data_IF_307525066163
#
_entry.id   IF_307525066163
#
_cell.length_a   1.000
_cell.length_b   1.000
_cell.length_c   1.000
_cell.angle_alpha   90.00
_cell.angle_beta   90.00
_cell.angle_gamma   90.00
#
_symmetry.space_group_name_H-M   'P 1'
#
loop_
_entity.id
_entity.type
_entity.pdbx_description
1 polymer ?
#
# COMPACT_ATOMS: atom_id res chain seq x y z
N UNK A 1 -30.66 8.35 -21.29
CA UNK A 1 -29.55 9.27 -22.52
C UNK A 1 -28.12 8.76 -22.61
N UNK A 2 -27.16 8.29 -23.60
CA UNK A 2 -25.82 7.73 -23.42
C UNK A 2 -25.08 9.03 -23.81
N UNK A 3 -24.06 9.29 -23.02
CA UNK A 3 -23.28 10.25 -23.32
C UNK A 3 -21.74 9.92 -24.02
N UNK A 4 -20.92 9.97 -24.56
CA UNK A 4 -20.21 9.52 -25.08
C UNK A 4 -18.95 10.12 -24.54
N UNK A 5 -18.72 11.30 -23.84
CA UNK A 5 -17.71 11.85 -23.52
C UNK A 5 -17.89 11.29 -21.48
N UNK A 6 -18.38 11.01 -21.35
CA UNK A 6 -18.72 10.52 -19.71
C UNK A 6 -18.11 9.46 -19.91
N UNK A 7 -18.34 8.30 -21.29
CA UNK A 7 -18.21 7.21 -21.34
C UNK A 7 -16.52 7.22 -21.36
N UNK A 8 -16.03 7.89 -22.50
CA UNK A 8 -14.52 8.21 -22.99
C UNK A 8 -13.88 8.22 -21.66
N UNK A 9 -14.34 9.18 -20.65
CA UNK A 9 -13.75 9.76 -19.18
C UNK A 9 -13.82 8.41 -18.55
N UNK A 10 -14.89 7.43 -17.86
CA UNK A 10 -14.93 6.41 -17.15
C UNK A 10 -13.80 5.33 -18.12
N UNK A 11 -13.55 4.73 -19.12
CA UNK A 11 -13.04 3.96 -19.79
C UNK A 11 -11.74 4.54 -19.30
N UNK A 12 -11.28 5.52 -19.26
CA UNK A 12 -9.84 6.35 -19.23
C UNK A 12 -9.37 5.78 -17.89
N UNK A 13 -10.35 6.66 -16.89
CA UNK A 13 -9.81 6.44 -15.03
C UNK A 13 -10.03 4.57 -15.21
N UNK A 14 -11.05 4.20 -15.66
CA UNK A 14 -11.13 2.48 -15.12
C UNK A 14 -9.55 1.85 -15.76
N UNK A 15 -8.94 2.08 -16.98
CA UNK A 15 -7.99 1.76 -18.02
C UNK A 15 -6.76 2.22 -16.57
N UNK A 16 -6.36 3.00 -16.49
CA UNK A 16 -5.57 3.65 -15.68
C UNK A 16 -5.23 3.06 -13.80
N UNK A 17 -6.69 3.15 -13.77
CA UNK A 17 -6.74 2.20 -11.63
C UNK A 17 -6.66 0.77 -12.48
N UNK A 18 -7.25 -0.18 -13.51
CA UNK A 18 -6.91 -1.12 -14.34
C UNK A 18 -5.52 -2.05 -13.73
N UNK A 19 -4.66 -0.80 -14.61
CA UNK A 19 -3.13 -0.84 -14.78
C UNK A 19 -2.14 -0.57 -13.27
N UNK A 20 -3.20 0.00 -12.63
CA UNK A 20 -2.20 0.41 -11.21
C UNK A 20 -2.19 -1.10 -10.35
N UNK A 21 -3.76 -1.47 -10.53
CA UNK A 21 -3.90 -3.13 -9.26
C UNK A 21 -3.30 -3.99 -10.18
N UNK A 22 -2.87 -4.23 -12.03
CA UNK A 22 -1.83 -5.39 -12.34
C UNK A 22 -0.60 -5.11 -12.36
N UNK A 23 -0.07 -3.97 -12.21
CA UNK A 23 1.35 -3.16 -11.48
C UNK A 23 1.40 -4.14 -10.12
N UNK A 24 0.54 -3.17 -9.00
CA UNK A 24 0.48 -4.30 -8.09
C UNK A 24 0.93 -5.78 -8.16
N UNK A 25 -0.65 -6.51 -8.34
CA UNK A 25 -0.45 -7.49 -8.55
C UNK A 25 1.44 -8.37 -8.92
N UNK A 26 1.59 -8.34 -10.49
CA UNK A 26 1.95 -8.46 -10.74
C UNK A 26 3.92 -8.17 -10.24
N UNK A 27 3.78 -7.27 -9.05
CA UNK A 27 4.73 -6.86 -8.28
C UNK A 27 4.97 -8.19 -7.08
N UNK A 28 3.64 -8.08 -6.42
CA UNK A 28 3.59 -9.69 -5.65
C UNK A 28 3.52 -10.79 -5.95
N UNK A 29 3.87 -11.34 -7.17
CA UNK A 29 3.96 -12.26 -7.84
C UNK A 29 5.72 -12.48 -8.14
N UNK A 30 6.40 -11.18 -8.58
CA UNK A 30 7.53 -11.21 -8.51
C UNK A 30 8.38 -11.33 -7.23
N UNK A 31 7.96 -10.45 -6.15
CA UNK A 31 8.53 -10.89 -4.77
C UNK A 31 8.32 -12.19 -3.98
N UNK A 32 6.77 -12.66 -4.59
CA UNK A 32 6.87 -14.67 -4.12
C UNK A 32 7.88 -15.29 -4.89
N UNK A 33 8.18 -14.67 -6.33
CA UNK A 33 8.98 -15.78 -6.93
C UNK A 33 10.16 -15.88 -6.25
N UNK A 34 10.58 -14.69 -6.17
CA UNK A 34 12.27 -14.38 -4.99
C UNK A 34 12.23 -15.18 -3.77
N UNK A 35 11.02 -15.13 -2.77
CA UNK A 35 10.92 -15.73 -1.84
C UNK A 35 10.82 -17.23 -1.52
N UNK A 36 9.74 -18.00 -2.67
CA UNK A 36 10.25 -19.20 -3.20
C UNK A 36 12.06 -19.78 -3.56
N UNK A 37 12.76 -19.04 -3.93
CA UNK A 37 14.28 -19.30 -3.73
C UNK A 37 14.80 -19.78 -2.79
N UNK A 38 14.42 -18.85 -1.25
CA UNK A 38 14.64 -19.17 0.23
C UNK A 38 14.00 -20.44 0.78
N UNK A 39 13.69 -21.63 -0.01
CA UNK A 39 13.29 -22.89 0.51
C UNK A 39 11.60 -22.95 0.85
N UNK A 40 11.23 -24.09 1.53
CA UNK A 40 9.66 -24.40 1.89
C UNK A 40 9.09 -24.13 3.03
N UNK A 41 10.01 -23.88 3.90
CA UNK A 41 9.38 -23.17 5.09
C UNK A 41 9.73 -21.95 5.12
N UNK A 42 10.68 -20.88 4.10
CA UNK A 42 9.99 -19.44 4.29
C UNK A 42 9.08 -19.47 3.30
N UNK A 43 8.77 -20.15 2.41
CA UNK A 43 7.25 -19.51 1.81
C UNK A 43 5.98 -20.31 2.06
N UNK A 44 6.46 -20.77 3.19
CA UNK A 44 4.78 -20.97 4.21
C UNK A 44 5.36 -20.30 4.73
N UNK A 45 5.62 -19.30 5.37
CA UNK A 45 5.90 -18.37 6.80
C UNK A 45 5.62 -17.22 6.13
N UNK A 46 6.07 -17.03 4.74
CA UNK A 46 5.69 -15.49 3.77
C UNK A 46 4.19 -15.54 3.32
N UNK A 47 3.95 -16.66 2.89
CA UNK A 47 1.99 -17.19 2.74
C UNK A 47 1.35 -16.81 3.71
N UNK A 48 1.30 -17.31 4.98
CA UNK A 48 0.60 -16.95 6.23
C UNK A 48 0.81 -15.45 6.01
N UNK A 49 2.52 -14.74 6.40
CA UNK A 49 2.19 -13.71 6.89
C UNK A 49 1.53 -12.91 5.76
N UNK A 50 1.40 -12.67 4.38
CA UNK A 50 1.20 -12.06 3.22
C UNK A 50 -0.67 -12.63 3.69
N UNK A 51 -1.09 -13.40 3.79
CA UNK A 51 -2.49 -13.38 4.45
C UNK A 51 -2.90 -12.12 5.65
N UNK A 52 -2.04 -12.23 6.43
CA UNK A 52 -2.12 -11.00 7.55
C UNK A 52 -2.62 -9.65 6.60
N UNK A 53 -1.33 -9.83 6.12
CA UNK A 53 -1.46 -8.27 5.33
C UNK A 53 -2.30 -7.63 4.77
N UNK A 54 -2.79 -9.17 3.43
CA UNK A 54 -4.05 -8.56 2.95
C UNK A 54 -5.32 -8.43 3.60
N UNK A 55 -5.17 -8.86 4.86
CA UNK A 55 -6.46 -8.80 5.71
C UNK A 55 -6.44 -7.57 6.37
N UNK A 56 -5.23 -6.91 6.66
CA UNK A 56 -4.65 -5.53 7.27
C UNK A 56 -4.65 -4.18 6.23
N UNK A 57 -4.24 -4.53 5.30
CA UNK A 57 -4.63 -3.64 4.01
C UNK A 57 -6.27 -2.96 3.55
N UNK A 58 -6.64 -4.12 3.25
CA UNK A 58 -8.29 -3.68 2.78
C UNK A 58 -9.06 -3.08 3.38
N UNK A 59 -8.63 -2.46 4.60
CA UNK A 59 -9.35 -1.21 5.62
C UNK A 59 -8.75 -0.21 5.16
N UNK A 60 -7.37 0.20 5.00
CA UNK A 60 -7.01 1.07 4.75
C UNK A 60 -7.10 1.92 3.04
N UNK A 61 -7.00 0.63 2.13
CA UNK A 61 -7.46 0.73 1.02
C UNK A 61 -9.19 1.33 0.68
N UNK A 62 -9.87 0.56 1.67
CA UNK A 62 -11.12 1.69 2.10
C UNK A 62 -11.55 2.98 2.52
N UNK A 63 -10.42 3.20 3.31
CA UNK A 63 -10.43 4.28 3.81
C UNK A 63 -9.98 5.11 2.65
N UNK A 64 -8.77 4.77 1.91
CA UNK A 64 -8.78 5.61 0.66
C UNK A 64 -9.74 6.11 0.06
N UNK A 65 -10.82 5.09 -0.19
CA UNK A 65 -11.91 4.82 -1.53
C UNK A 65 -12.50 5.56 -0.88
N UNK A 66 -12.98 5.67 0.00
CA UNK A 66 -13.66 6.59 0.66
C UNK A 66 -13.82 7.65 0.85
N UNK A 67 -12.02 8.53 1.17
CA UNK A 67 -11.86 9.81 0.77
C UNK A 67 -11.59 10.41 -0.81
N UNK A 68 -11.34 9.49 -1.72
CA UNK A 68 -11.38 9.68 -2.91
C UNK A 68 -12.95 10.20 -3.46
N UNK A 69 -13.86 9.42 -2.93
CA UNK A 69 -15.17 9.55 -3.19
C UNK A 69 -15.97 11.05 -2.54
N UNK A 70 -15.17 11.08 -1.31
CA UNK A 70 -15.66 12.38 -0.26
C UNK A 70 -14.98 13.98 -1.48
N UNK A 71 -13.88 13.79 -1.64
CA UNK A 71 -13.21 14.88 -1.76
C UNK A 71 -13.58 15.15 -3.74
N UNK A 72 -13.47 13.80 -4.31
CA UNK A 72 -14.24 14.08 -5.97
C UNK A 72 -15.93 14.89 -5.89
N UNK A 73 -16.62 14.46 -4.78
CA UNK A 73 -17.69 15.40 -4.82
C UNK A 73 -17.68 16.44 -4.53
N UNK A 74 -16.86 16.82 -3.54
CA UNK A 74 -16.72 18.00 -2.99
C UNK A 74 -15.86 19.13 -3.47
N UNK A 75 -14.91 18.63 -4.30
CA UNK A 75 -13.96 19.11 -5.54
C UNK A 75 -15.27 19.43 -6.95
N UNK A 76 -15.93 18.49 -7.15
CA UNK A 76 -16.61 18.89 -8.05
C UNK A 76 -18.00 20.08 -7.74
N UNK A 77 -18.58 20.14 -6.85
CA UNK A 77 -19.26 21.00 -5.57
C UNK A 77 -18.88 22.48 -5.42
N UNK A 78 -17.04 22.98 -6.06
CA UNK A 78 -16.32 23.83 -5.29
C UNK A 78 -16.36 23.91 -4.15
N UNK A 79 -16.36 23.46 -2.83
CA UNK A 79 -16.04 23.28 -1.31
C UNK A 79 -14.67 23.13 -1.35
N UNK A 80 -13.98 23.76 -2.15
CA UNK A 80 -12.48 23.21 -1.73
C UNK A 80 -11.76 23.33 0.14
N UNK A 81 -12.95 24.46 0.85
CA UNK A 81 -12.54 23.83 2.63
C UNK A 81 -12.95 22.58 2.91
N UNK A 82 -13.93 21.83 2.59
CA UNK A 82 -14.34 20.53 2.60
C UNK A 82 -13.60 19.44 2.29
N UNK A 83 -13.15 19.63 0.82
CA UNK A 83 -11.76 18.84 -0.06
C UNK A 83 -10.86 18.42 1.06
N UNK A 84 -10.07 20.16 1.23
CA UNK A 84 -8.77 20.12 2.41
C UNK A 84 -9.25 19.20 4.38
N UNK A 85 -10.44 19.42 4.44
CA UNK A 85 -11.09 18.76 5.72
C UNK A 85 -10.92 17.45 5.44
N UNK A 86 -11.35 17.00 4.39
CA UNK A 86 -11.64 15.49 4.45
C UNK A 86 -10.52 14.83 4.14
N UNK A 87 -9.59 15.37 2.95
CA UNK A 87 -8.44 14.76 3.14
C UNK A 87 -7.54 14.53 4.70
N UNK A 88 -7.41 15.82 5.21
CA UNK A 88 -6.80 15.59 6.57
C UNK A 88 -7.29 14.70 7.37
N UNK A 89 -8.93 14.97 7.99
CA UNK A 89 -9.76 14.28 8.31
C UNK A 89 -9.19 12.13 7.73
N UNK A 90 -9.10 11.71 6.57
CA UNK A 90 -8.90 10.30 5.93
C UNK A 90 -7.33 10.57 6.45
N UNK A 91 -5.87 10.92 6.11
CA UNK A 91 -5.36 10.67 6.72
C UNK A 91 -5.31 10.50 8.24
N UNK A 92 -5.64 11.22 9.20
CA UNK A 92 -5.72 11.14 10.26
C UNK A 92 -6.19 9.49 10.94
N UNK A 93 -7.73 9.15 10.51
CA UNK A 93 -7.99 7.96 10.35
C UNK A 93 -7.16 6.85 9.84
N UNK A 94 -6.56 6.61 9.03
CA UNK A 94 -5.29 6.25 8.15
C UNK A 94 -4.05 5.63 9.04
N UNK A 95 -3.97 6.88 9.82
CA UNK A 95 -2.49 7.33 10.88
C UNK A 95 -2.88 6.63 11.81
N UNK A 96 -4.19 6.62 12.61
CA UNK A 96 -5.05 6.23 14.05
C UNK A 96 -5.17 4.59 13.47
N UNK A 97 -5.44 3.73 12.45
CA UNK A 97 -5.36 2.53 12.06
C UNK A 97 -3.94 2.12 11.67
N UNK A 98 -3.25 2.52 11.16
CA UNK A 98 -1.68 1.73 11.23
C UNK A 98 -0.97 2.30 12.36
N UNK A 99 -1.26 2.58 13.30
CA UNK A 99 -0.87 3.05 14.45
C UNK A 99 -1.51 1.42 15.50
N UNK A 100 -2.41 1.45 15.42
CA UNK A 100 -2.80 0.15 16.18
C UNK A 100 -3.04 -1.07 15.71
N UNK A 101 -3.25 -1.11 14.00
CA UNK A 101 -2.40 -2.24 13.42
C UNK A 101 -0.99 -3.04 14.00
N UNK A 102 0.10 -1.85 13.02
CA UNK A 102 1.17 -1.81 13.78
C UNK A 102 1.36 -2.56 15.11
N UNK A 103 0.61 -1.66 16.73
CA UNK A 103 0.81 -2.07 18.01
C UNK A 103 0.13 -3.78 17.84
N UNK A 104 -1.05 -4.40 17.47
CA UNK A 104 -1.65 -5.55 17.23
C UNK A 104 -0.67 -6.86 16.96
N UNK A 105 0.08 -6.08 15.28
CA UNK A 105 0.96 -7.08 14.87
C UNK A 105 2.32 -7.48 15.45
N UNK A 106 2.51 -6.28 16.07
CA UNK A 106 4.06 -5.89 17.34
C UNK A 106 3.66 -7.33 18.41
N UNK A 107 2.53 -6.70 19.10
CA UNK A 107 2.30 -7.95 20.67
C UNK A 107 1.38 -8.93 19.89
N UNK A 108 1.15 -9.42 19.35
CA UNK A 108 0.06 -10.66 18.95
C UNK A 108 1.07 -11.33 17.54
N UNK A 109 2.05 -11.27 17.33
CA UNK A 109 2.32 -11.64 16.12
C UNK A 109 2.50 -13.08 15.99
N UNK A 110 2.66 -14.02 17.17
CA UNK A 110 2.35 -15.27 17.65
C UNK A 110 1.09 -16.21 16.85
N UNK A 111 0.38 -15.41 18.09
CA UNK A 111 -1.03 -16.02 18.07
C UNK A 111 -1.42 -15.82 16.64
N UNK A 112 -1.10 -14.32 15.79
CA UNK A 112 -1.98 -14.20 14.62
C UNK A 112 -1.52 -15.14 13.22
N UNK A 113 -0.23 -15.48 12.81
CA UNK A 113 0.61 -16.42 12.62
C UNK A 113 0.32 -18.00 12.30
N UNK A 114 0.20 -18.35 14.02
CA UNK A 114 -0.40 -19.53 13.91
C UNK A 114 -2.04 -20.07 13.79
N UNK A 115 -2.72 -19.19 13.75
CA UNK A 115 -4.43 -18.91 13.19
C UNK A 115 -3.59 -19.69 11.26
N UNK A 116 -2.99 -19.75 10.65
CA UNK A 116 -2.42 -19.81 9.40
C UNK A 116 -1.26 -21.13 9.11
N UNK A 117 -0.68 -22.05 10.24
CA UNK A 117 0.13 -22.54 10.04
C UNK A 117 0.47 -23.06 11.59
N UNK A 118 0.38 -24.34 11.59
CA UNK A 118 1.07 -25.24 12.40
C UNK A 118 1.95 -25.63 13.54
N UNK A 119 3.06 -25.13 11.98
CA UNK A 119 4.54 -25.95 12.00
C UNK A 119 5.31 -24.93 13.40
N UNK A 120 6.26 -25.19 13.97
CA UNK A 120 6.64 -24.37 14.88
C UNK A 120 7.86 -23.69 14.60
N UNK A 121 8.33 -24.24 13.49
CA UNK A 121 9.73 -23.50 12.92
C UNK A 121 9.02 -22.31 11.66
N UNK A 122 8.06 -22.95 11.33
CA UNK A 122 7.23 -21.82 10.20
C UNK A 122 6.57 -20.42 10.78
N UNK A 123 5.67 -21.06 12.26
CA UNK A 123 5.64 -19.77 12.75
C UNK A 123 6.49 -19.32 13.46
N UNK A 124 8.25 -19.15 13.83
CA UNK A 124 9.06 -18.18 14.41
C UNK A 124 9.59 -17.85 13.19
N UNK A 125 9.52 -18.20 11.47
CA UNK A 125 10.02 -17.43 11.22
C UNK A 125 8.83 -15.84 10.80
N UNK A 126 7.72 -17.05 10.35
CA UNK A 126 6.55 -16.12 9.69
C UNK A 126 6.39 -14.54 10.87
N UNK A 127 6.66 -15.20 12.72
CA UNK A 127 6.67 -14.29 13.51
C UNK A 127 7.52 -12.84 13.50
N UNK A 128 8.52 -13.39 13.04
CA UNK A 128 9.87 -12.96 13.15
C UNK A 128 9.86 -11.36 11.58
N UNK A 129 9.02 -12.20 10.52
CA UNK A 129 8.78 -11.67 9.22
C UNK A 129 7.75 -10.15 9.77
N UNK A 130 6.84 -11.06 10.30
CA UNK A 130 5.57 -9.98 10.91
C UNK A 130 5.47 -8.73 11.62
N UNK A 131 7.08 -9.24 12.42
CA UNK A 131 7.04 -8.31 13.72
C UNK A 131 7.97 -7.14 12.63
N UNK A 132 9.25 -7.75 11.65
CA UNK A 132 9.49 -6.53 11.48
C UNK A 132 8.50 -5.65 10.05
N UNK A 133 7.66 -6.42 9.26
CA UNK A 133 6.89 -5.86 8.37
C UNK A 133 5.76 -4.87 9.38
N UNK A 134 5.50 -5.06 10.39
CA UNK A 134 4.56 -4.26 11.39
C UNK A 134 5.49 -3.20 11.49
N UNK A 135 6.24 -2.51 11.83
CA UNK A 135 7.38 -1.35 11.75
C UNK A 135 7.00 -0.63 10.45
N UNK A 136 6.44 -1.25 9.47
CA UNK A 136 5.96 -0.19 8.00
C UNK A 136 4.95 0.11 7.98
N UNK A 137 4.02 -0.53 8.53
CA UNK A 137 2.30 -0.74 8.58
C UNK A 137 1.82 0.86 8.50
N UNK A 138 2.36 2.08 8.90
CA UNK A 138 2.38 3.11 8.89
C UNK A 138 2.39 3.82 7.46
N UNK A 139 3.37 3.27 6.90
CA UNK A 139 3.75 3.49 5.71
C UNK A 139 2.36 3.51 4.46
N UNK A 140 2.03 2.43 4.30
CA UNK A 140 0.91 2.10 3.50
C UNK A 140 -0.53 3.00 3.83
N UNK A 141 -0.93 3.25 4.90
CA UNK A 141 -1.88 4.54 5.61
C UNK A 141 -1.61 5.87 4.60
N UNK A 142 -0.22 6.65 5.12
CA UNK A 142 -0.06 7.41 4.68
C UNK A 142 -0.09 7.54 3.45
N UNK A 143 0.70 6.81 2.33
CA UNK A 143 0.70 6.45 0.80
C UNK A 143 -1.10 6.31 0.16
N UNK A 144 -1.56 5.42 0.79
CA UNK A 144 -2.99 5.18 0.73
C UNK A 144 -3.81 6.63 0.43
N UNK A 145 -3.75 7.17 1.47
CA UNK A 145 -4.52 8.74 1.85
C UNK A 145 -4.42 9.72 1.34
N UNK A 146 -2.79 9.47 0.75
CA UNK A 146 -2.18 10.83 -0.38
C UNK A 146 -2.86 10.02 -1.87
N UNK A 147 -2.78 8.92 -1.76
CA UNK A 147 -3.38 8.45 -3.18
C UNK A 147 -4.54 8.52 -3.48
N UNK A 148 -5.46 8.41 -2.09
CA UNK A 148 -7.12 8.72 -2.04
C UNK A 148 -7.29 10.19 -2.42
N UNK A 149 -6.51 11.29 -2.05
CA UNK A 149 -6.37 12.70 -2.04
C UNK A 149 -6.14 12.83 -3.83
N UNK A 150 -5.70 12.18 -4.38
CA UNK A 150 -5.16 12.27 -6.04
C UNK A 150 -6.01 11.74 -6.61
N UNK A 151 -6.24 10.77 -6.16
CA UNK A 151 -7.58 9.84 -7.33
C UNK A 151 -8.91 10.94 -6.88
N UNK A 152 -9.14 11.98 -5.66
CA UNK A 152 -10.39 12.59 -5.80
C UNK A 152 -10.73 13.88 -6.36
N UNK A 153 -9.06 14.27 -6.39
CA UNK A 153 -9.02 15.56 -7.26
C UNK A 153 -8.92 15.28 -9.01
N UNK A 154 -8.91 14.04 -9.66
CA UNK A 154 -9.00 13.09 -10.65
C UNK A 154 -7.34 13.09 -11.14
N UNK A 155 -6.25 13.20 -10.17
CA UNK A 155 -4.91 12.73 -10.88
C UNK A 155 -4.66 11.74 -11.15
N UNK A 156 -5.16 10.80 -11.54
CA UNK A 156 -4.50 8.87 -11.55
C UNK A 156 -3.77 8.85 -12.29
N UNK A 157 -3.15 9.67 -13.23
CA UNK A 157 -1.78 9.07 -13.18
C UNK A 157 -0.72 9.23 -11.81
N UNK A 158 -0.70 10.08 -11.63
CA UNK A 158 -0.04 10.03 -9.94
C UNK A 158 -0.10 8.91 -9.36
N UNK A 159 -1.21 8.29 -9.16
CA UNK A 159 -1.22 7.38 -8.40
C UNK A 159 -0.87 5.88 -9.32
N UNK A 160 -1.20 5.96 -10.15
CA UNK A 160 -0.09 4.79 -11.15
C UNK A 160 1.09 5.29 -11.18
N UNK A 161 2.10 6.22 -11.37
CA UNK A 161 3.42 6.44 -11.22
C UNK A 161 4.24 6.19 -9.86
N UNK A 162 3.48 6.65 -9.18
CA UNK A 162 3.61 6.28 -7.57
C UNK A 162 3.65 4.36 -7.52
N UNK A 163 2.62 3.96 -7.91
CA UNK A 163 2.32 2.07 -7.56
C UNK A 163 3.52 1.95 -8.00
N UNK A 164 3.97 1.97 -9.72
CA UNK A 164 4.71 1.87 -10.10
C UNK A 164 6.56 2.04 -10.01
N UNK A 165 6.73 3.17 -8.99
CA UNK A 165 7.64 3.09 -8.18
C UNK A 165 7.97 2.51 -7.31
N UNK A 166 6.74 2.32 -6.36
CA UNK A 166 7.10 1.25 -5.58
C UNK A 166 7.41 -0.03 -5.53
N UNK A 167 5.96 -0.51 -6.52
CA UNK A 167 6.72 -1.85 -6.87
C UNK A 167 8.01 -1.87 -7.56
N UNK A 168 8.74 -1.52 -8.25
CA UNK A 168 9.64 -1.43 -9.01
C UNK A 168 10.75 -1.37 -7.86
N UNK A 169 10.95 -0.40 -6.87
CA UNK A 169 11.86 -0.31 -6.20
C UNK A 169 11.89 -1.55 -4.57
N UNK A 170 10.34 -2.34 -4.58
CA UNK A 170 10.38 -3.24 -3.85
C UNK A 170 10.93 -4.30 -4.59
N UNK A 171 10.46 -4.35 -5.37
CA UNK A 171 11.03 -5.64 -5.93
C UNK A 171 12.54 -5.90 -6.72
N UNK A 172 13.51 -4.79 -6.75
CA UNK A 172 14.47 -4.56 -6.81
C UNK A 172 15.45 -4.45 -5.68
N UNK A 173 14.67 -3.97 -4.93
CA UNK A 173 15.25 -4.30 -3.47
C UNK A 173 15.12 -5.86 -2.29
N UNK A 174 14.00 -6.50 -2.84
CA UNK A 174 13.61 -8.15 -2.80
C UNK A 174 14.89 -8.80 -3.24
N UNK A 175 15.01 -8.52 -4.72
CA UNK A 175 16.04 -8.73 -5.52
C UNK A 175 17.84 -9.14 -5.04
N UNK A 176 17.89 -7.86 -4.30
CA UNK A 176 19.14 -7.45 -4.14
C UNK A 176 19.34 -7.96 -2.82
N UNK A 177 18.56 -7.73 -1.95
CA UNK A 177 18.42 -8.58 -0.19
C UNK A 177 18.47 -10.12 -0.39
N UNK A 178 17.60 -11.06 -1.22
CA UNK A 178 18.03 -12.34 -1.28
C UNK A 178 18.71 -12.76 -2.29
N UNK A 179 18.90 -12.28 -3.53
CA UNK A 179 19.76 -12.86 -4.30
C UNK A 179 21.13 -12.66 -4.55
N UNK A 180 21.55 -11.33 -3.92
CA UNK A 180 22.57 -10.74 -3.88
C UNK A 180 23.56 -10.99 -2.45
N UNK A 181 22.37 -10.27 -1.49
CA UNK A 181 22.70 -10.43 -0.12
C UNK A 181 22.84 -11.56 0.83
N UNK A 182 22.16 -12.37 0.09
CA UNK A 182 21.58 -13.57 0.79
C UNK A 182 20.98 -13.68 2.65
N UNK A 183 20.32 -12.37 2.90
CA UNK A 183 19.44 -12.34 3.86
C UNK A 183 18.28 -13.41 4.12
N UNK A 184 17.85 -13.78 5.14
CA UNK A 184 16.85 -14.56 5.84
C UNK A 184 15.52 -13.89 5.79
N UNK A 185 14.69 -14.28 5.16
CA UNK A 185 13.17 -13.62 4.91
C UNK A 185 12.99 -12.88 6.34
N UNK A 186 13.29 -12.79 7.27
CA UNK A 186 13.13 -12.05 8.34
C UNK A 186 13.41 -10.46 7.85
N UNK A 187 14.48 -10.17 6.79
CA UNK A 187 15.07 -9.16 6.88
C UNK A 187 14.44 -8.26 5.68
N UNK A 188 13.54 -9.61 4.78
CA UNK A 188 13.01 -8.81 3.38
C UNK A 188 11.57 -7.93 3.72
N UNK A 189 11.45 -8.03 4.62
CA UNK A 189 10.11 -6.62 4.86
C UNK A 189 10.51 -5.11 4.65
N UNK A 190 11.81 -5.29 5.09
CA UNK A 190 12.97 -3.82 4.62
C UNK A 190 13.16 -3.57 2.83
N UNK A 191 12.64 -4.39 2.15
CA UNK A 191 11.90 -4.15 0.73
C UNK A 191 10.85 -3.45 1.03
N UNK A 192 9.78 -3.93 1.42
CA UNK A 192 8.42 -3.11 1.55
C UNK A 192 8.51 -1.63 2.01
N UNK A 193 9.37 -1.07 3.02
CA UNK A 193 9.82 0.00 3.44
C UNK A 193 10.02 0.82 2.61
N UNK A 194 11.41 -0.09 1.36
CA UNK A 194 12.18 0.94 0.27
C UNK A 194 11.25 1.15 -0.51
N UNK A 195 10.07 0.29 -0.99
CA UNK A 195 9.13 0.45 -2.41
C UNK A 195 7.99 1.73 -1.45
N UNK A 196 7.80 1.87 -0.40
CA UNK A 196 7.00 3.31 -0.05
C UNK A 196 7.86 3.97 0.29
N UNK A 197 8.83 4.26 1.00
CA UNK A 197 9.89 5.44 1.20
C UNK A 197 10.14 6.15 -0.51
N UNK A 198 10.04 5.14 -1.62
CA UNK A 198 10.52 5.58 -2.78
C UNK A 198 8.89 6.59 -3.52
N UNK A 199 7.93 5.97 -2.80
CA UNK A 199 6.35 6.25 -3.13
C UNK A 199 6.20 7.92 -2.58
N UNK A 200 6.81 7.80 -1.20
CA UNK A 200 6.60 8.85 -0.84
C UNK A 200 7.40 10.31 -0.86
N UNK A 201 8.91 9.51 -1.60
CA UNK A 201 9.15 10.81 -2.13
C UNK A 201 9.00 11.43 -3.36
N UNK A 202 8.17 10.78 -4.39
CA UNK A 202 7.55 10.95 -5.24
C UNK A 202 5.99 12.11 -5.07
N UNK A 203 5.85 11.49 -4.35
CA UNK A 203 4.19 11.97 -3.85
C UNK A 203 3.70 13.03 -2.81
N UNK A 204 5.11 13.49 -2.27
CA UNK A 204 5.37 14.33 -1.25
C UNK A 204 5.29 15.58 -1.54
N UNK A 205 6.50 15.91 -2.54
CA UNK A 205 6.73 17.30 -3.87
C UNK A 205 5.46 17.76 -4.23
N UNK A 206 4.67 16.58 -4.71
CA UNK A 206 3.50 16.94 -5.60
C UNK A 206 2.18 17.25 -4.58
N UNK A 207 1.63 16.87 -3.50
CA UNK A 207 1.22 16.89 -2.63
C UNK A 207 1.72 18.60 -2.43
N UNK A 208 2.56 19.14 -1.48
CA UNK A 208 3.09 20.15 -0.69
C UNK A 208 2.74 21.30 -2.34
N UNK A 209 3.04 20.54 -3.28
CA UNK A 209 2.47 21.76 -4.91
C UNK A 209 1.23 22.17 -4.81
N UNK A 210 0.23 20.62 -4.57
CA UNK A 210 -1.46 20.94 -4.75
C UNK A 210 -1.64 21.51 -3.77
N UNK A 211 -1.16 21.32 -2.29
CA UNK A 211 -1.09 22.49 -1.11
C UNK A 211 -1.25 24.01 -1.45
N UNK A 212 -0.33 24.29 -1.87
CA UNK A 212 0.26 25.86 -2.52
C UNK A 212 -0.87 26.06 -3.32
N UNK A 213 -1.09 25.60 -4.51
CA UNK A 213 -1.92 26.32 -5.85
C UNK A 213 -2.96 25.84 -5.17
N UNK A 214 -3.42 25.80 -3.77
CA UNK A 214 -5.37 25.88 -3.05
C UNK A 214 -5.85 24.92 -4.56
N UNK A 215 -5.31 23.74 -4.51
CA UNK A 215 -5.97 22.73 -5.15
C UNK A 215 -6.52 21.74 -4.32
N UNK A 216 -5.78 21.57 -2.57
CA UNK A 216 -6.60 20.55 -2.25
C UNK A 216 -6.78 21.59 -0.94
#
# INVERSE_FOLDING_TARGET
VFDGSLLRSTVQYGWTSAMQQATVQLGKIAVQAIVNTLGINAMAAFTAASRVDDFTYMPQQNIAHAMTTLMAQNHGAGKKERVRQGFFCGLRIELIYGFCLMAVCLLFARPIISLFVDDPAVIDLGVKFLRCASLFYLMPGVTNGIQGGFRGLGDLKITLNSSMLNMGFRVAAAAVLVLVLKVDLQIMPVSYGIGWLSMLVYELPLLIRYMKEDKL
#
